data_IF_344389540156
#
_entry.id   IF_344389540156
#
_cell.length_a   1.000
_cell.length_b   1.000
_cell.length_c   1.000
_cell.angle_alpha   90.00
_cell.angle_beta   90.00
_cell.angle_gamma   90.00
#
_symmetry.space_group_name_H-M   'P 1'
#
loop_
_entity.id
_entity.type
_entity.pdbx_description
1 polymer ?
#
# COMPACT_ATOMS: atom_id res chain seq x y z
N UNK A 1 1.97 -28.87 2.92
CA UNK A 1 1.97 -27.38 4.45
C UNK A 1 2.02 -26.73 3.98
N UNK A 2 1.67 -25.63 4.61
CA UNK A 2 2.32 -23.83 4.32
C UNK A 2 3.42 -23.76 5.18
N UNK A 3 4.57 -24.12 4.68
CA UNK A 3 5.67 -24.04 5.94
C UNK A 3 6.59 -23.29 4.98
N UNK A 4 6.63 -21.83 5.44
CA UNK A 4 7.28 -20.68 4.95
C UNK A 4 8.14 -20.25 6.36
N UNK A 5 9.16 -19.92 6.06
CA UNK A 5 10.16 -18.99 7.56
C UNK A 5 9.58 -17.78 7.90
N UNK A 6 9.70 -17.63 9.27
CA UNK A 6 8.63 -15.99 9.98
C UNK A 6 10.23 -15.40 10.12
N UNK A 7 11.25 -15.78 9.51
CA UNK A 7 12.20 -14.73 9.17
C UNK A 7 12.14 -13.45 8.56
N UNK A 8 11.50 -14.58 7.10
CA UNK A 8 10.78 -13.42 6.22
C UNK A 8 10.32 -12.34 6.21
N UNK A 9 10.57 -11.26 5.37
CA UNK A 9 9.63 -9.91 5.71
C UNK A 9 8.45 -10.02 4.99
N UNK A 10 7.47 -9.44 6.09
CA UNK A 10 6.30 -10.21 6.01
C UNK A 10 5.45 -9.89 4.33
N UNK A 11 5.61 -9.05 3.38
CA UNK A 11 5.05 -9.18 2.51
C UNK A 11 5.68 -10.13 1.54
N UNK A 12 6.99 -10.46 1.64
CA UNK A 12 7.30 -11.74 0.45
C UNK A 12 6.83 -13.07 1.57
N UNK A 13 6.83 -13.35 2.53
CA UNK A 13 6.35 -14.20 3.48
C UNK A 13 4.60 -14.62 2.84
N UNK A 14 4.04 -13.41 2.62
CA UNK A 14 2.61 -13.49 2.08
C UNK A 14 2.67 -14.31 0.55
N UNK A 15 3.01 -13.44 0.01
CA UNK A 15 3.53 -14.40 -1.48
C UNK A 15 4.12 -15.69 -1.52
N UNK A 16 4.48 -15.90 -0.65
CA UNK A 16 5.21 -17.53 -0.76
C UNK A 16 3.90 -17.97 -0.28
N UNK A 17 3.21 -17.93 0.78
CA UNK A 17 2.40 -18.92 1.45
C UNK A 17 0.71 -18.49 0.29
N UNK A 18 0.86 -17.56 -0.62
CA UNK A 18 -0.43 -17.48 -1.28
C UNK A 18 0.37 -18.67 -2.21
N UNK A 19 1.63 -18.42 -2.58
CA UNK A 19 2.26 -19.08 -3.83
C UNK A 19 1.92 -20.68 -3.44
N UNK A 20 2.32 -21.50 -2.38
CA UNK A 20 2.29 -22.39 -1.92
C UNK A 20 0.75 -22.65 -1.93
N UNK A 21 -0.67 -22.07 -1.54
CA UNK A 21 -1.46 -22.77 -1.42
C UNK A 21 -2.08 -22.52 -2.51
N UNK A 22 -1.48 -21.67 -3.50
CA UNK A 22 -2.05 -21.99 -5.15
C UNK A 22 -1.90 -23.32 -5.90
N UNK A 23 -0.57 -23.98 -5.25
CA UNK A 23 -0.25 -24.97 -6.04
C UNK A 23 -1.25 -26.47 -5.34
N UNK A 24 -1.82 -26.21 -4.45
CA UNK A 24 -2.76 -27.04 -4.17
C UNK A 24 -4.08 -26.79 -4.59
N UNK A 25 -4.29 -26.21 -5.29
CA UNK A 25 -5.66 -25.88 -5.84
C UNK A 25 -6.53 -24.71 -4.97
N UNK A 26 -6.00 -24.14 -3.98
CA UNK A 26 -6.49 -23.31 -3.44
C UNK A 26 -6.06 -21.82 -3.74
N UNK A 27 -6.90 -21.00 -5.12
CA UNK A 27 -6.67 -19.58 -5.73
C UNK A 27 -8.06 -19.39 -6.41
N UNK A 28 -7.92 -18.35 -6.50
CA UNK A 28 -8.96 -17.39 -7.41
C UNK A 28 -8.35 -17.94 -8.89
N UNK A 29 -9.49 -18.00 -9.65
CA UNK A 29 -9.27 -18.21 -11.37
C UNK A 29 -8.47 -17.39 -11.74
N UNK A 30 -8.68 -15.84 -11.65
CA UNK A 30 -8.33 -14.71 -12.41
C UNK A 30 -7.88 -13.56 -11.14
N UNK A 31 -7.01 -12.18 -11.57
CA UNK A 31 -7.13 -11.38 -11.02
C UNK A 31 -8.29 -10.56 -10.55
N UNK A 32 -9.29 -10.60 -11.29
CA UNK A 32 -10.93 -10.13 -10.61
C UNK A 32 -11.14 -10.80 -9.39
N UNK A 33 -11.23 -11.90 -8.96
CA UNK A 33 -11.67 -12.45 -7.93
C UNK A 33 -10.53 -12.68 -6.67
N UNK A 34 -9.59 -11.86 -6.92
CA UNK A 34 -8.38 -11.20 -5.90
C UNK A 34 -8.52 -9.81 -5.25
N UNK A 35 -8.80 -9.10 -6.62
CA UNK A 35 -9.02 -7.43 -6.46
C UNK A 35 -10.09 -7.58 -5.82
N UNK A 36 -11.47 -8.23 -5.98
CA UNK A 36 -12.52 -7.83 -5.57
C UNK A 36 -12.31 -8.44 -3.96
N UNK A 37 -11.74 -9.30 -3.20
CA UNK A 37 -11.07 -9.88 -2.12
C UNK A 37 -10.78 -8.22 -1.67
N UNK A 38 -9.68 -7.74 -2.21
CA UNK A 38 -8.86 -6.46 -1.61
C UNK A 38 -9.92 -5.64 -1.34
N UNK A 39 -11.16 -5.27 -2.58
CA UNK A 39 -12.25 -4.45 -1.94
C UNK A 39 -12.93 -4.42 -0.84
N UNK A 40 -13.58 -5.71 -0.67
CA UNK A 40 -14.11 -6.92 0.19
C UNK A 40 -12.98 -5.93 1.65
N UNK A 41 -12.06 -6.55 1.86
CA UNK A 41 -10.89 -6.32 3.28
C UNK A 41 -11.15 -4.80 3.53
N UNK A 42 -11.53 -4.06 2.40
CA UNK A 42 -11.57 -2.20 2.77
C UNK A 42 -12.40 -2.10 3.35
N UNK A 43 -13.97 -2.73 3.06
CA UNK A 43 -14.65 -2.17 3.42
C UNK A 43 -15.13 -3.17 4.93
N UNK A 44 -14.79 -3.84 5.29
CA UNK A 44 -14.10 -4.63 6.93
C UNK A 44 -13.76 -3.96 7.62
N UNK A 45 -12.83 -3.19 7.04
CA UNK A 45 -11.89 -2.07 7.49
C UNK A 45 -12.44 -1.12 8.28
N UNK A 46 -13.35 -0.34 6.99
CA UNK A 46 -14.06 0.33 7.44
C UNK A 46 -14.96 0.25 8.65
N UNK A 47 -16.01 -0.76 8.48
CA UNK A 47 -16.64 -1.05 9.52
C UNK A 47 -16.06 -1.02 10.57
N UNK A 48 -15.00 -1.88 10.84
CA UNK A 48 -13.94 -1.80 12.04
C UNK A 48 -13.67 -0.35 12.56
N UNK A 49 -13.51 0.69 11.90
CA UNK A 49 -13.27 2.00 12.25
C UNK A 49 -14.24 2.40 12.48
N UNK A 50 -15.52 2.13 11.82
CA UNK A 50 -17.22 2.93 12.54
C UNK A 50 -17.26 2.19 13.77
N UNK A 51 -16.72 0.84 14.15
CA UNK A 51 -17.41 0.64 15.04
C UNK A 51 -15.96 0.72 16.25
N UNK A 52 -15.16 1.71 15.84
CA UNK A 52 -14.27 1.72 17.19
C UNK A 52 -13.74 0.66 17.03
N UNK A 53 -13.25 -0.31 16.45
CA UNK A 53 -12.91 -2.01 17.64
C UNK A 53 -11.55 -2.05 17.00
N UNK A 54 -10.38 -1.45 18.00
CA UNK A 54 -9.11 -1.33 17.56
C UNK A 54 -8.47 -2.52 17.70
N UNK A 55 -8.91 -3.92 18.10
CA UNK A 55 -8.30 -4.90 17.92
C UNK A 55 -9.12 -5.67 16.40
N UNK A 56 -10.00 -5.28 16.04
CA UNK A 56 -10.27 -5.37 14.74
C UNK A 56 -9.98 -4.85 13.50
N UNK A 57 -9.75 -3.29 13.73
CA UNK A 57 -8.72 -2.75 12.86
C UNK A 57 -7.84 -3.30 12.43
N UNK A 58 -6.89 -3.68 13.50
CA UNK A 58 -5.30 -4.29 13.20
C UNK A 58 -5.81 -5.28 12.33
N UNK A 59 -6.67 -6.22 12.57
CA UNK A 59 -7.06 -7.67 12.03
C UNK A 59 -7.25 -7.18 10.34
N UNK A 60 -8.01 -6.47 9.91
CA UNK A 60 -8.77 -5.96 8.98
C UNK A 60 -7.84 -5.35 7.99
N UNK A 61 -6.81 -4.38 8.80
CA UNK A 61 -5.85 -4.17 8.05
C UNK A 61 -4.63 -4.82 7.60
N UNK A 62 -4.11 -6.00 8.62
CA UNK A 62 -3.42 -6.89 7.76
C UNK A 62 -4.00 -7.38 6.52
N UNK A 63 -5.64 -8.35 6.60
CA UNK A 63 -5.89 -8.76 5.72
C UNK A 63 -6.17 -8.02 4.32
N UNK A 64 -6.43 -6.30 4.75
CA UNK A 64 -6.11 -5.87 3.44
C UNK A 64 -4.68 -5.71 2.97
N UNK A 65 -3.48 -5.67 3.70
CA UNK A 65 -2.41 -5.68 3.27
C UNK A 65 -2.03 -6.96 2.52
N UNK A 66 -2.58 -8.15 3.40
CA UNK A 66 -2.70 -10.16 2.63
C UNK A 66 -3.04 -9.61 0.94
N UNK A 67 -4.52 -9.73 0.73
CA UNK A 67 -4.85 -9.15 -0.25
C UNK A 67 -4.34 -8.23 -1.51
N UNK A 68 -3.89 -7.12 -0.81
CA UNK A 68 -2.69 -6.52 -1.91
C UNK A 68 -1.75 -7.51 -2.03
N UNK A 69 -1.09 -8.17 -1.68
CA UNK A 69 -0.29 -8.90 -2.19
C UNK A 69 -0.40 -9.94 -3.27
N UNK A 70 -1.80 -10.77 -2.56
CA UNK A 70 -2.04 -11.45 -3.91
C UNK A 70 -2.78 -10.96 -5.17
N UNK A 71 -3.13 -9.81 -4.75
CA UNK A 71 -3.27 -9.07 -6.28
C UNK A 71 -1.84 -9.02 -7.26
N UNK A 72 -0.62 -8.39 -6.28
CA UNK A 72 0.59 -8.18 -7.06
C UNK A 72 0.94 -9.11 -7.98
N UNK A 73 0.92 -10.84 -6.92
CA UNK A 73 1.26 -12.27 -7.23
C UNK A 73 0.48 -12.80 -8.98
N UNK A 74 -0.77 -12.05 -8.91
CA UNK A 74 -1.76 -12.31 -10.43
C UNK A 74 -1.06 -11.16 -11.06
N UNK A 75 -0.35 -10.55 -11.01
CA UNK A 75 0.12 -9.56 -12.18
C UNK A 75 1.55 -9.41 -12.18
N UNK A 76 2.09 -10.78 -11.69
CA UNK A 76 3.55 -11.15 -11.36
C UNK A 76 4.21 -9.47 -11.07
N UNK A 77 4.06 -9.52 -10.19
CA UNK A 77 4.12 -8.36 -9.72
C UNK A 77 5.05 -8.61 -7.91
N UNK A 78 6.75 -8.56 -7.85
CA UNK A 78 7.01 -8.21 -6.42
C UNK A 78 6.46 -7.55 -5.73
N UNK A 79 5.58 -7.60 -4.73
CA UNK A 79 5.25 -6.31 -3.75
C UNK A 79 5.92 -6.45 -2.95
N UNK A 80 7.56 -6.53 -2.59
CA UNK A 80 8.43 -5.62 -1.62
C UNK A 80 8.93 -4.67 -2.76
N UNK A 81 9.12 -5.06 -4.10
CA UNK A 81 9.93 -4.63 -4.56
C UNK A 81 9.20 -3.04 -5.15
N UNK A 82 7.69 -3.37 -5.36
CA UNK A 82 6.44 -2.48 -5.92
C UNK A 82 6.63 -1.39 -4.54
N UNK A 83 6.31 -1.68 -3.26
CA UNK A 83 6.33 -0.74 -2.25
C UNK A 83 7.78 -0.49 -2.04
N UNK A 84 8.81 -0.77 -1.97
CA UNK A 84 10.02 -0.20 -2.19
C UNK A 84 10.04 1.23 -2.95
N UNK A 85 9.99 0.69 -4.42
CA UNK A 85 10.03 1.75 -5.34
C UNK A 85 8.87 3.03 -4.75
N UNK A 86 7.68 2.92 -4.43
CA UNK A 86 6.51 3.59 -4.05
C UNK A 86 7.25 4.32 -2.71
N UNK A 87 7.98 3.88 -1.53
CA UNK A 87 8.86 4.88 -0.75
C UNK A 87 9.63 5.72 -1.24
N UNK A 88 10.92 4.91 -2.67
CA UNK A 88 11.42 6.00 -3.04
C UNK A 88 10.65 7.15 -4.10
N UNK A 89 9.18 6.90 -4.51
CA UNK A 89 8.51 7.96 -4.92
C UNK A 89 8.05 8.98 -4.51
N UNK A 90 7.62 8.56 -2.94
CA UNK A 90 7.51 9.42 -1.79
C UNK A 90 8.59 10.32 -1.59
N UNK A 91 9.64 9.46 -1.15
CA UNK A 91 11.16 10.26 -0.68
C UNK A 91 11.55 11.49 -1.57
N UNK A 92 11.65 11.53 -2.98
CA UNK A 92 11.93 12.10 -3.83
C UNK A 92 10.98 13.61 -4.33
N UNK A 93 9.58 13.25 -4.37
CA UNK A 93 8.46 14.11 -4.60
C UNK A 93 8.79 14.98 -2.81
N UNK A 94 8.56 14.32 -1.98
CA UNK A 94 8.66 15.17 -0.65
C UNK A 94 9.27 16.09 -0.37
N UNK A 95 11.02 15.54 -1.06
CA UNK A 95 12.67 16.08 -1.08
C UNK A 95 11.87 17.19 -2.32
N UNK A 96 11.39 17.19 -3.16
CA UNK A 96 10.87 18.91 -4.01
C UNK A 96 10.12 19.29 -3.17
N UNK A 97 8.76 19.24 -2.83
CA UNK A 97 7.98 20.04 -1.77
C UNK A 97 8.41 21.00 -0.80
N UNK A 98 9.53 20.61 -0.08
CA UNK A 98 10.42 21.00 1.13
C UNK A 98 11.18 22.37 0.08
N UNK A 99 11.51 21.51 -1.05
CA UNK A 99 12.67 22.47 -1.66
C UNK A 99 11.80 23.65 -2.15
N UNK A 100 10.38 23.52 -2.77
CA UNK A 100 9.40 24.83 -3.10
C UNK A 100 9.14 25.32 -2.06
N UNK A 101 8.75 24.84 -0.89
CA UNK A 101 8.21 25.16 0.52
C UNK A 101 9.75 26.31 1.21
N UNK A 102 10.48 25.77 1.04
CA UNK A 102 11.86 26.57 1.72
C UNK A 102 12.04 27.94 0.64
N UNK A 103 11.93 27.90 -0.82
CA UNK A 103 12.12 28.96 -1.70
C UNK A 103 10.63 30.00 -1.66
N UNK A 104 9.15 29.57 -0.93
CA UNK A 104 8.42 30.40 -1.07
C UNK A 104 8.35 30.92 0.26
N UNK A 105 9.27 30.77 0.98
CA UNK A 105 9.15 30.77 2.83
C UNK A 105 7.55 30.90 3.30
N UNK A 106 7.44 29.04 2.82
CA UNK A 106 6.22 28.46 3.87
C UNK A 106 6.77 27.44 4.45
N UNK A 107 6.20 27.77 5.66
CA UNK A 107 6.91 26.68 6.69
C UNK A 107 5.63 26.03 7.15
N UNK A 108 6.19 24.70 6.48
CA UNK A 108 5.36 23.78 6.44
C UNK A 108 5.16 22.63 7.70
N UNK A 109 5.31 23.33 9.07
CA UNK A 109 4.67 22.82 9.98
C UNK A 109 3.52 23.83 10.65
N UNK A 110 3.40 24.66 10.21
CA UNK A 110 2.49 26.07 10.05
C UNK A 110 1.51 25.90 9.08
N UNK A 111 1.88 25.49 7.77
CA UNK A 111 0.95 25.36 6.51
C UNK A 111 -0.16 24.53 6.62
N UNK A 112 -1.11 25.21 6.45
CA UNK A 112 -2.60 24.68 6.11
C UNK A 112 -2.65 22.67 5.02
N UNK A 113 -3.18 22.30 5.49
CA UNK A 113 -3.02 20.60 4.35
C UNK A 113 -3.36 21.59 2.75
N UNK A 114 -4.27 21.82 2.80
CA UNK A 114 -4.49 22.34 1.50
C UNK A 114 -3.81 23.53 0.68
N UNK A 115 -2.31 23.88 1.67
CA UNK A 115 -1.40 24.87 0.74
C UNK A 115 -0.32 23.21 0.82
N UNK A 116 -0.29 22.36 1.81
CA UNK A 116 0.53 21.52 1.42
C UNK A 116 0.37 20.51 -0.07
N UNK A 117 -0.82 20.26 -0.03
CA UNK A 117 -1.46 19.53 -1.29
C UNK A 117 -1.04 20.10 -2.32
N UNK A 118 -1.51 21.56 -2.30
CA UNK A 118 -1.22 22.63 -3.61
C UNK A 118 0.47 22.24 -4.25
N UNK A 119 1.47 22.25 -2.93
CA UNK A 119 3.02 22.16 -3.21
C UNK A 119 2.96 21.02 -3.65
N UNK A 120 1.98 19.60 -3.56
CA UNK A 120 2.59 18.12 -4.10
C UNK A 120 1.96 18.22 -5.37
N UNK A 121 0.98 18.60 -5.36
CA UNK A 121 0.22 18.48 -7.10
C UNK A 121 1.24 19.27 -8.14
N UNK A 122 2.06 20.47 -7.58
CA UNK A 122 2.71 21.69 -8.61
C UNK A 122 4.13 20.34 -8.76
N UNK A 123 4.65 19.68 -7.83
CA UNK A 123 6.19 18.77 -8.35
C UNK A 123 5.72 17.90 -8.81
N UNK A 124 4.19 17.26 -8.84
CA UNK A 124 4.14 16.19 -9.79
C UNK A 124 4.05 16.57 -10.98
N UNK A 125 3.40 17.90 -11.11
CA UNK A 125 3.32 18.33 -12.42
C UNK A 125 4.65 18.69 -13.58
N UNK A 126 5.50 19.45 -12.15
CA UNK A 126 6.69 19.63 -12.66
C UNK A 126 7.85 18.10 -12.91
N UNK A 127 7.20 17.22 -12.01
CA UNK A 127 8.52 16.25 -12.75
C UNK A 127 7.28 15.23 -13.96
N UNK A 128 6.44 15.75 -14.38
CA UNK A 128 5.32 14.80 -15.16
C UNK A 128 4.98 13.59 -14.61
N UNK A 129 4.95 13.63 -13.07
CA UNK A 129 3.96 12.48 -12.51
C UNK A 129 2.78 12.28 -12.82
N UNK A 130 2.25 10.77 -12.77
CA UNK A 130 0.86 10.96 -12.37
C UNK A 130 0.30 10.95 -11.27
#
# INVERSE_FOLDING_TARGET
MLSVSKALPSLMRSAKLQQKAAKVGFDWENVDGALEKLFEECEELKQAIENNDKANQREELGDVLFSAVNVARFLDIDSEHALYDACDKFTDRFSKVESLANKRGIDMKTASLTELDSLWDEVKILNNDK
#
